data_IF_049611789237
#
_entry.id   IF_049611789237
#
_cell.length_a   1.000
_cell.length_b   1.000
_cell.length_c   1.000
_cell.angle_alpha   90.00
_cell.angle_beta   90.00
_cell.angle_gamma   90.00
#
_symmetry.space_group_name_H-M   'P 1'
#
loop_
_entity.id
_entity.type
_entity.pdbx_description
1 polymer ?
#
# COMPACT_ATOMS: atom_id res chain seq x y z
N UNK A 1 -12.35 22.32 13.56
CA UNK A 1 -13.30 21.23 13.17
C UNK A 1 -12.53 20.62 12.09
N UNK A 2 -12.35 18.88 12.26
CA UNK A 2 -12.20 18.25 11.18
C UNK A 2 -12.99 16.88 11.46
N UNK A 3 -14.42 17.06 11.59
CA UNK A 3 -15.40 15.81 11.26
C UNK A 3 -15.20 15.09 10.04
N UNK A 4 -15.02 13.89 9.69
CA UNK A 4 -15.32 13.28 8.97
C UNK A 4 -14.45 11.67 8.72
N UNK A 5 -13.80 11.60 10.24
CA UNK A 5 -13.76 9.81 10.34
C UNK A 5 -14.87 9.42 11.17
N UNK A 6 -15.50 8.55 9.80
CA UNK A 6 -16.93 8.15 10.23
C UNK A 6 -16.66 7.35 9.91
N UNK A 7 -15.93 5.69 10.76
CA UNK A 7 -16.31 4.32 9.92
C UNK A 7 -17.41 3.63 10.42
N UNK A 8 -18.12 4.24 9.29
CA UNK A 8 -20.05 4.16 8.84
C UNK A 8 -20.30 2.86 9.24
N UNK A 9 -19.03 1.91 9.52
CA UNK A 9 -19.24 -0.18 9.32
C UNK A 9 -19.80 -0.40 11.15
N UNK A 10 -21.13 -0.68 11.00
CA UNK A 10 -21.54 -0.94 12.49
C UNK A 10 -20.98 -1.95 13.56
N UNK A 11 -20.85 -1.85 14.47
CA UNK A 11 -20.03 -2.43 15.70
C UNK A 11 -20.50 -3.71 15.52
N UNK A 12 -21.27 -4.65 15.31
CA UNK A 12 -22.08 -5.68 15.75
C UNK A 12 -21.91 -6.82 14.67
N UNK A 13 -21.53 -8.39 14.27
CA UNK A 13 -21.87 -8.65 13.34
C UNK A 13 -22.96 -8.77 12.93
N UNK A 14 -23.97 -8.68 13.09
CA UNK A 14 -25.49 -8.71 12.87
C UNK A 14 -25.86 -7.34 12.06
N UNK A 15 -24.84 -6.34 12.57
CA UNK A 15 -25.43 -4.94 12.26
C UNK A 15 -24.60 -4.98 10.50
N UNK A 16 -23.28 -5.41 10.58
CA UNK A 16 -22.41 -5.33 9.05
C UNK A 16 -23.12 -6.14 8.13
N UNK A 17 -23.95 -7.19 8.92
CA UNK A 17 -24.77 -8.29 7.87
C UNK A 17 -25.41 -7.16 6.91
N UNK A 18 -26.52 -6.97 8.53
CA UNK A 18 -28.00 -6.29 7.68
C UNK A 18 -27.28 -5.12 6.72
N UNK A 19 -26.07 -4.25 7.01
CA UNK A 19 -25.54 -3.13 6.20
C UNK A 19 -25.28 -3.58 5.12
N UNK A 20 -24.05 -4.39 4.42
CA UNK A 20 -23.93 -5.33 3.49
C UNK A 20 -24.75 -5.68 2.63
N UNK A 21 -26.02 -6.10 3.10
CA UNK A 21 -27.08 -6.77 2.62
C UNK A 21 -27.96 -5.92 1.87
N UNK A 22 -28.15 -4.60 2.28
CA UNK A 22 -28.62 -3.62 1.99
C UNK A 22 -28.54 -2.68 1.19
N UNK A 23 -26.59 -2.47 1.25
CA UNK A 23 -25.51 -2.08 -0.06
C UNK A 23 -26.41 -2.94 -0.93
N UNK A 24 -26.57 -4.53 -0.89
CA UNK A 24 -26.62 -5.06 -2.27
C UNK A 24 -27.99 -5.03 -2.93
N UNK A 25 -28.93 -4.93 -2.33
CA UNK A 25 -30.44 -4.65 -2.19
C UNK A 25 -30.66 -5.89 -2.51
N UNK A 26 -30.16 -6.78 -1.27
CA UNK A 26 -30.86 -7.94 -1.09
C UNK A 26 -32.13 -8.35 0.01
N UNK A 27 -32.80 -8.78 -0.29
CA UNK A 27 -34.02 -9.07 1.24
C UNK A 27 -32.98 -10.49 1.34
N UNK A 28 -33.36 -10.61 2.94
CA UNK A 28 -33.11 -11.82 3.66
C UNK A 28 -33.15 -13.29 3.24
N UNK A 29 -34.61 -13.13 2.18
CA UNK A 29 -34.87 -14.28 1.65
C UNK A 29 -33.95 -14.59 0.51
N UNK A 30 -33.38 -13.25 -0.59
CA UNK A 30 -32.37 -14.06 -1.80
C UNK A 30 -31.36 -14.24 -1.25
N UNK A 31 -30.43 -13.02 0.41
CA UNK A 31 -29.40 -14.00 0.74
C UNK A 31 -29.48 -15.29 1.33
N UNK A 32 -30.17 -15.72 2.07
CA UNK A 32 -30.70 -16.58 2.23
C UNK A 32 -30.47 -17.55 1.31
N UNK A 33 -31.36 -17.64 0.61
CA UNK A 33 -30.79 -18.65 -0.92
C UNK A 33 -29.47 -18.47 -1.36
N UNK A 34 -29.17 -17.67 -1.51
CA UNK A 34 -27.84 -17.50 -1.99
C UNK A 34 -26.78 -18.17 -1.31
N UNK A 35 -26.46 -18.68 -0.04
CA UNK A 35 -25.86 -19.01 0.82
C UNK A 35 -26.68 -20.41 1.35
N UNK A 36 -27.27 -20.93 0.74
CA UNK A 36 -28.07 -22.19 1.41
C UNK A 36 -28.80 -22.32 2.21
N UNK A 37 -29.31 -21.32 3.11
CA UNK A 37 -29.68 -20.89 4.50
C UNK A 37 -31.26 -19.89 4.48
N UNK A 38 -32.12 -20.29 5.31
CA UNK A 38 -33.59 -19.38 5.26
C UNK A 38 -33.55 -17.84 5.93
N UNK A 39 -34.38 -17.22 5.00
CA UNK A 39 -34.24 -15.94 5.66
C UNK A 39 -34.71 -15.77 7.17
N UNK A 40 -35.34 -16.83 8.24
CA UNK A 40 -35.09 -16.87 9.31
C UNK A 40 -33.81 -16.88 9.75
N UNK A 41 -32.70 -17.64 9.00
CA UNK A 41 -31.49 -17.82 10.15
C UNK A 41 -30.83 -16.10 9.54
N UNK A 42 -31.00 -15.45 8.32
CA UNK A 42 -30.74 -14.26 8.03
C UNK A 42 -30.82 -13.47 9.34
N UNK A 43 -32.18 -13.45 9.52
CA UNK A 43 -32.70 -12.65 10.46
C UNK A 43 -32.24 -12.71 11.99
N UNK A 44 -32.11 -14.53 12.43
CA UNK A 44 -31.53 -14.24 13.32
C UNK A 44 -30.10 -13.83 13.84
N UNK A 45 -29.25 -14.30 12.82
CA UNK A 45 -28.05 -13.68 12.73
C UNK A 45 -28.04 -12.09 12.78
N UNK A 46 -28.70 -10.92 11.93
CA UNK A 46 -28.92 -9.71 12.03
C UNK A 46 -29.31 -9.03 13.26
N UNK A 47 -30.41 -10.11 14.12
CA UNK A 47 -30.56 -9.92 15.36
C UNK A 47 -29.33 -10.10 16.16
N UNK A 48 -28.29 -10.57 16.08
CA UNK A 48 -27.27 -11.18 17.14
C UNK A 48 -27.96 -12.38 18.01
N UNK A 49 -29.27 -13.14 17.70
CA UNK A 49 -29.59 -14.17 18.62
C UNK A 49 -29.14 -15.40 18.53
N UNK A 50 -28.58 -15.07 16.95
CA UNK A 50 -27.26 -16.57 16.79
C UNK A 50 -26.56 -15.92 15.96
N UNK A 51 -25.35 -17.05 15.66
CA UNK A 51 -24.02 -16.45 15.61
C UNK A 51 -24.26 -17.84 14.28
N UNK A 52 -23.23 -17.28 12.91
CA UNK A 52 -23.08 -18.62 11.76
C UNK A 52 -21.83 -19.07 11.69
N UNK A 53 -21.43 -20.37 11.35
CA UNK A 53 -20.10 -20.66 11.56
C UNK A 53 -19.20 -20.27 10.87
N UNK A 54 -17.97 -20.56 10.70
CA UNK A 54 -16.89 -19.88 9.92
C UNK A 54 -17.33 -20.20 8.14
N UNK A 55 -17.74 -21.30 8.00
CA UNK A 55 -17.98 -21.78 6.27
C UNK A 55 -19.69 -20.82 6.39
N UNK A 56 -20.25 -20.74 6.90
CA UNK A 56 -21.23 -19.58 6.71
C UNK A 56 -20.96 -18.46 6.32
N UNK A 57 -20.00 -17.91 7.98
CA UNK A 57 -19.18 -16.68 7.23
C UNK A 57 -18.87 -16.30 5.66
N UNK A 58 -18.13 -17.22 5.60
CA UNK A 58 -17.30 -17.18 3.82
C UNK A 58 -18.59 -17.15 2.94
N UNK A 59 -19.45 -18.00 3.24
CA UNK A 59 -20.27 -17.83 2.08
C UNK A 59 -21.20 -16.82 2.07
N UNK A 60 -20.91 -16.09 3.07
CA UNK A 60 -22.11 -14.83 3.07
C UNK A 60 -21.45 -13.70 2.28
N UNK A 61 -19.39 -14.01 2.96
CA UNK A 61 -18.64 -12.41 2.46
C UNK A 61 -19.05 -12.60 0.82
N UNK A 62 -19.00 -13.65 0.13
CA UNK A 62 -19.08 -14.18 -1.28
C UNK A 62 -19.95 -13.43 -1.61
N UNK A 63 -21.06 -14.24 -1.13
CA UNK A 63 -22.35 -13.86 -1.44
C UNK A 63 -22.56 -12.00 -1.52
N UNK A 64 -22.13 -11.52 -0.83
CA UNK A 64 -21.84 -9.80 -0.52
C UNK A 64 -20.93 -9.78 -1.09
N UNK A 65 -20.08 -9.97 -1.76
CA UNK A 65 -19.05 -9.54 -2.91
C UNK A 65 -17.99 -8.75 -1.62
N UNK A 66 -17.80 -8.96 -0.23
CA UNK A 66 -16.98 -8.14 0.71
C UNK A 66 -15.96 -9.24 1.05
N UNK A 67 -15.01 -8.51 1.63
CA UNK A 67 -13.98 -9.43 2.60
C UNK A 67 -14.62 -10.20 3.83
N UNK A 68 -14.28 -11.52 4.03
CA UNK A 68 -14.09 -11.96 5.09
C UNK A 68 -14.50 -11.33 6.46
N UNK A 69 -12.84 -10.63 6.56
CA UNK A 69 -12.51 -9.92 7.93
C UNK A 69 -13.51 -9.08 7.85
N UNK A 70 -13.78 -8.28 7.16
CA UNK A 70 -14.72 -6.82 6.84
C UNK A 70 -15.96 -7.16 7.45
N UNK A 71 -16.50 -8.20 7.13
CA UNK A 71 -17.91 -8.94 7.34
C UNK A 71 -17.71 -9.42 9.20
N UNK A 72 -17.07 -10.14 8.99
CA UNK A 72 -16.64 -11.16 10.60
C UNK A 72 -16.45 -9.73 11.34
N UNK A 73 -15.61 -8.93 11.38
CA UNK A 73 -14.33 -8.21 12.59
C UNK A 73 -14.90 -6.51 12.37
N UNK A 74 -15.13 -6.37 11.26
CA UNK A 74 -15.66 -4.93 11.14
C UNK A 74 -14.29 -4.24 10.42
N UNK A 75 -13.53 -4.98 10.45
CA UNK A 75 -12.09 -4.54 10.25
C UNK A 75 -12.11 -3.97 8.38
N UNK A 76 -12.23 -2.71 8.76
CA UNK A 76 -11.63 -2.08 7.30
C UNK A 76 -10.06 -2.38 7.00
N UNK A 77 -11.12 -3.29 5.89
CA UNK A 77 -9.26 -4.38 5.38
C UNK A 77 -9.50 -2.86 4.61
N UNK A 78 -8.33 -1.45 4.43
CA UNK A 78 -8.28 -0.42 4.16
C UNK A 78 -8.01 -0.27 2.69
N UNK A 79 -9.08 -0.08 2.26
CA UNK A 79 -9.06 0.53 0.26
C UNK A 79 -7.73 0.78 -0.22
N UNK A 80 -6.96 0.26 0.38
CA UNK A 80 -5.40 -0.01 -0.50
C UNK A 80 -5.39 -0.87 -1.35
N UNK A 81 -5.59 -0.21 -2.61
CA UNK A 81 -5.50 -0.74 -4.27
C UNK A 81 -4.98 -1.39 -3.87
N UNK A 82 -5.32 -2.75 -4.81
CA UNK A 82 -4.25 -4.08 -4.76
C UNK A 82 -2.79 -3.34 -4.83
N UNK A 83 -2.46 -2.61 -6.00
CA UNK A 83 -1.39 -2.04 -6.09
C UNK A 83 -0.25 -0.80 -4.77
N UNK A 84 -1.45 -0.44 -4.55
CA UNK A 84 -0.66 0.23 -2.71
C UNK A 84 -0.67 -1.03 -1.86
N UNK A 85 -1.15 -2.20 -1.58
CA UNK A 85 -1.02 -3.35 -1.03
C UNK A 85 -0.07 -3.41 -1.28
N UNK A 86 0.35 -4.14 -2.92
CA UNK A 86 1.59 -4.52 -3.45
C UNK A 86 2.81 -3.28 -3.01
N UNK A 87 2.38 -2.35 -3.10
CA UNK A 87 3.85 -1.57 -3.20
C UNK A 87 4.07 -1.34 -1.58
N UNK A 88 3.52 -1.26 -0.51
CA UNK A 88 3.80 -1.75 0.50
C UNK A 88 4.36 -2.92 1.09
N UNK A 89 4.06 -4.33 0.54
CA UNK A 89 4.29 -5.27 0.73
C UNK A 89 5.65 -5.39 -0.11
N UNK A 90 6.21 -4.97 -1.31
CA UNK A 90 7.48 -4.81 -1.75
C UNK A 90 8.86 -4.12 -0.77
N UNK A 91 8.01 -3.02 -0.15
CA UNK A 91 8.43 -1.59 0.19
C UNK A 91 9.19 -2.67 1.69
N UNK A 92 8.97 -3.41 2.24
CA UNK A 92 8.98 -3.93 3.54
C UNK A 92 9.83 -5.22 3.33
N UNK A 93 9.73 -5.71 2.27
CA UNK A 93 10.26 -6.75 1.66
C UNK A 93 12.04 -6.23 1.34
N UNK A 94 11.99 -5.20 0.95
CA UNK A 94 13.29 -4.33 0.34
C UNK A 94 13.66 -4.04 1.53
N UNK A 95 13.07 -3.20 2.69
CA UNK A 95 13.65 -2.71 3.71
C UNK A 95 14.20 -3.95 4.62
N UNK A 96 13.12 -4.98 4.64
CA UNK A 96 13.90 -5.83 5.52
C UNK A 96 15.35 -6.77 4.50
N UNK A 97 15.00 -6.93 3.45
CA UNK A 97 16.71 -7.11 2.66
C UNK A 97 18.00 -6.38 2.99
N UNK A 98 17.32 -5.17 3.18
CA UNK A 98 18.39 -4.23 3.38
C UNK A 98 18.90 -4.17 4.97
N UNK A 99 17.83 -4.74 5.78
CA UNK A 99 18.38 -4.62 7.13
C UNK A 99 19.26 -5.85 7.40
N UNK A 100 19.04 -6.98 6.50
CA UNK A 100 19.73 -8.51 6.71
C UNK A 100 21.08 -8.34 5.83
N UNK A 101 21.42 -7.44 4.65
CA UNK A 101 22.75 -7.49 4.26
C UNK A 101 23.47 -6.51 3.79
N UNK A 102 24.53 -5.61 4.57
CA UNK A 102 25.01 -4.66 4.52
C UNK A 102 25.36 -4.90 2.93
N UNK A 103 24.65 -3.78 1.71
CA UNK A 103 24.95 -4.04 0.73
C UNK A 103 25.88 -4.93 -0.05
N UNK A 104 24.84 -5.56 -1.21
CA UNK A 104 25.10 -5.62 -2.38
C UNK A 104 24.30 -5.78 -3.27
N UNK A 105 24.10 -3.92 -3.99
CA UNK A 105 23.43 -3.37 -5.42
C UNK A 105 22.85 -4.28 -6.30
N UNK A 106 23.79 -5.31 -6.70
CA UNK A 106 23.66 -5.95 -7.23
C UNK A 106 22.30 -6.99 -7.49
N UNK A 107 21.60 -7.00 -6.40
CA UNK A 107 20.62 -7.85 -5.77
C UNK A 107 19.25 -6.61 -6.04
N UNK A 108 19.74 -5.39 -5.94
CA UNK A 108 18.18 -4.62 -6.61
C UNK A 108 18.41 -3.93 -8.01
N UNK A 109 19.81 -4.39 -8.61
CA UNK A 109 19.57 -4.41 -10.06
C UNK A 109 18.88 -5.88 -11.07
N UNK A 110 19.28 -6.86 -9.94
CA UNK A 110 18.24 -8.17 -10.67
C UNK A 110 17.10 -7.43 -10.81
N UNK A 111 16.43 -7.47 -9.22
CA UNK A 111 15.09 -7.77 -8.91
C UNK A 111 14.54 -5.77 -9.63
N UNK A 112 14.85 -4.68 -10.31
CA UNK A 112 14.37 -4.05 -11.05
C UNK A 112 14.17 -4.52 -12.58
N UNK A 113 15.29 -5.67 -13.15
CA UNK A 113 15.17 -6.25 -14.57
C UNK A 113 13.90 -7.26 -14.63
N UNK A 114 13.69 -7.60 -13.54
CA UNK A 114 12.98 -8.77 -13.37
C UNK A 114 11.38 -7.69 -13.24
N UNK A 115 11.44 -6.85 -12.70
CA UNK A 115 9.97 -5.69 -12.74
C UNK A 115 9.71 -5.22 -14.22
N UNK A 116 10.75 -5.32 -14.31
CA UNK A 116 10.65 -4.79 -16.18
C UNK A 116 9.89 -5.85 -17.08
N UNK A 117 10.45 -6.96 -16.56
CA UNK A 117 9.91 -8.52 -17.31
C UNK A 117 8.43 -8.64 -17.13
N UNK A 118 7.82 -7.82 -16.16
CA UNK A 118 6.58 -7.99 -15.63
C UNK A 118 5.18 -6.75 -15.94
N UNK A 119 5.19 -7.07 -17.44
CA UNK A 119 4.13 -5.36 -17.58
C UNK A 119 2.27 -5.49 -17.00
N UNK A 120 2.38 -5.03 -16.21
CA UNK A 120 0.92 -4.93 -15.61
C UNK A 120 0.03 -3.64 -16.46
N UNK A 121 -0.62 -4.07 -17.07
CA UNK A 121 -1.22 -3.47 -18.36
C UNK A 121 -2.19 -2.06 -18.07
N UNK A 122 -1.86 -1.25 -16.67
CA UNK A 122 -2.81 -0.18 -16.49
C UNK A 122 -2.06 1.00 -16.24
N UNK A 123 -0.73 1.12 -16.17
CA UNK A 123 -0.27 2.36 -15.85
C UNK A 123 0.19 3.14 -16.89
N UNK A 124 -0.68 4.52 -16.25
CA UNK A 124 -0.45 5.69 -17.35
C UNK A 124 0.79 5.73 -17.95
N UNK A 125 1.21 5.58 -19.36
CA UNK A 125 2.43 5.45 -20.13
C UNK A 125 3.75 4.82 -19.25
N UNK A 126 3.94 3.32 -19.13
CA UNK A 126 5.71 2.92 -18.81
C UNK A 126 6.41 4.04 -19.66
N UNK A 127 6.46 4.36 -20.76
CA UNK A 127 7.71 5.37 -20.95
C UNK A 127 7.69 6.87 -20.32
N UNK A 128 6.45 7.46 -19.44
CA UNK A 128 6.55 8.56 -18.85
C UNK A 128 7.12 8.20 -17.50
N UNK A 129 6.81 7.31 -16.74
CA UNK A 129 7.15 6.88 -15.84
C UNK A 129 8.91 6.80 -15.77
N UNK A 130 9.06 6.42 -17.47
CA UNK A 130 10.51 5.51 -16.76
C UNK A 130 11.26 6.87 -17.57
N UNK A 131 10.52 7.87 -18.41
CA UNK A 131 11.37 9.12 -18.48
C UNK A 131 11.58 9.97 -17.60
N UNK A 132 10.47 9.83 -16.44
CA UNK A 132 10.35 10.63 -15.41
C UNK A 132 11.21 9.85 -14.45
N UNK A 133 12.09 9.03 -14.58
CA UNK A 133 13.08 8.47 -13.58
C UNK A 133 14.41 8.72 -13.87
N UNK A 134 14.24 8.57 -15.11
CA UNK A 134 15.71 8.62 -15.84
C UNK A 134 15.87 9.80 -15.82
N UNK A 135 15.76 11.21 -15.97
CA UNK A 135 15.56 12.80 -15.73
C UNK A 135 15.75 12.65 -14.11
N UNK A 136 14.75 12.58 -13.59
CA UNK A 136 15.56 12.45 -12.13
C UNK A 136 17.04 11.75 -11.67
N UNK A 137 16.95 10.65 -12.27
CA UNK A 137 18.90 10.36 -12.05
C UNK A 137 19.40 10.85 -12.78
N UNK A 138 19.52 11.29 -13.60
CA UNK A 138 20.25 12.56 -14.25
C UNK A 138 20.81 13.59 -13.67
N UNK A 139 19.64 14.06 -13.20
CA UNK A 139 19.42 15.43 -12.67
C UNK A 139 20.23 15.27 -10.86
N UNK A 140 19.88 14.00 -10.50
CA UNK A 140 21.11 14.05 -8.81
C UNK A 140 21.93 13.77 -8.85
N UNK A 141 22.72 12.88 -10.47
CA UNK A 141 24.20 13.02 -10.80
C UNK A 141 24.83 14.02 -10.84
N UNK A 142 24.41 14.67 -12.12
CA UNK A 142 24.93 16.19 -12.45
C UNK A 142 25.00 17.13 -11.06
N UNK A 143 24.08 17.03 -10.10
CA UNK A 143 24.00 17.89 -8.91
C UNK A 143 24.80 17.22 -7.81
N UNK A 144 24.77 16.43 -7.83
CA UNK A 144 26.25 15.24 -7.51
C UNK A 144 27.65 16.25 -7.41
N UNK A 145 27.96 15.90 -8.69
CA UNK A 145 29.02 16.02 -8.95
C UNK A 145 28.96 18.06 -9.20
N UNK A 146 28.41 18.36 -9.51
CA UNK A 146 28.45 19.94 -9.25
C UNK A 146 28.93 20.65 -7.85
N UNK A 147 28.09 19.69 -6.84
CA UNK A 147 28.40 19.95 -5.63
C UNK A 147 29.80 19.59 -4.92
N UNK A 148 30.43 18.74 -5.49
CA UNK A 148 31.54 17.97 -5.37
C UNK A 148 32.35 18.63 -5.91
N UNK A 149 32.66 19.33 -6.89
CA UNK A 149 33.50 20.85 -7.71
C UNK A 149 33.36 21.59 -7.17
N UNK A 150 32.03 22.78 -6.48
CA UNK A 150 32.37 23.66 -5.78
C UNK A 150 32.87 23.00 -4.14
N UNK A 151 32.63 22.25 -3.59
CA UNK A 151 33.29 21.64 -2.75
C UNK A 151 35.08 21.77 -2.94
N UNK A 152 35.27 21.24 -3.91
CA UNK A 152 36.69 21.03 -4.37
C UNK A 152 37.28 22.76 -4.71
N UNK A 153 36.98 22.93 -5.26
CA UNK A 153 36.78 24.91 -5.62
C UNK A 153 37.20 25.73 -4.07
N UNK A 154 35.67 25.51 -3.36
CA UNK A 154 35.74 26.20 -1.93
C UNK A 154 37.32 25.55 -0.69
N UNK A 155 37.80 24.59 -1.07
CA UNK A 155 38.74 23.91 -0.37
C UNK A 155 39.91 24.28 -1.18
N UNK A 156 39.92 24.51 -2.63
CA UNK A 156 41.70 25.11 -2.96
C UNK A 156 41.58 26.44 -2.92
N UNK A 157 40.55 27.40 -2.70
CA UNK A 157 40.77 28.87 -2.65
C UNK A 157 40.90 28.98 -0.77
N UNK A 158 40.16 28.48 0.19
CA UNK A 158 40.34 28.65 1.49
C UNK A 158 42.19 27.79 1.98
N UNK A 159 42.80 26.74 1.12
CA UNK A 159 44.09 26.52 1.04
C UNK A 159 45.14 27.53 1.27
N UNK A 160 44.52 28.55 -0.34
CA UNK A 160 45.72 29.18 -1.00
C UNK A 160 45.60 30.35 -0.23
N UNK A 161 44.28 30.76 1.15
CA UNK A 161 44.68 32.40 1.76
C UNK A 161 45.39 31.54 3.05
N UNK A 162 45.30 30.51 3.12
CA UNK A 162 46.24 30.23 4.41
C UNK A 162 47.67 29.77 4.34
N UNK A 163 48.27 29.89 3.13
CA UNK A 163 49.95 29.85 2.65
C UNK A 163 49.89 31.37 2.61
N UNK A 164 49.12 31.99 2.23
CA UNK A 164 49.97 33.38 2.11
C UNK A 164 50.39 34.34 3.32
N UNK A 165 49.55 33.76 4.70
CA UNK A 165 49.59 34.59 5.96
C UNK A 165 50.90 33.77 6.65
N UNK A 166 51.69 33.15 6.53
CA UNK A 166 52.67 32.39 7.02
C UNK A 166 54.47 32.68 6.41
N UNK A 167 54.51 34.26 6.44
CA UNK A 167 56.30 34.28 6.59
C UNK A 167 56.44 35.29 7.99
N UNK A 168 57.47 34.58 8.74
CA UNK A 168 57.64 35.49 9.69
C UNK A 168 59.01 36.02 9.71
N UNK A 169 59.01 37.88 9.93
CA UNK A 169 59.85 38.38 10.35
C UNK A 169 60.10 38.31 11.76
#
# INVERSE_FOLDING_TARGET
MNQLENSDTPQSFGARLRWFRSQRNLTQADLGKAVARTATSISEWEKGESEPSLDQIAKLATALEVARERLAFGVEVNDLDPAETLARDIREQIEALLRDSGSDLSRLGWLLEELRRLRPSHWIDHDEINRRAEEMSLQMTADHERRKKEAIDQMQREGRRGRAGGAPA
#
